data_IF_950229001722
#
_entry.id   IF_950229001722
#
_cell.length_a   1.000
_cell.length_b   1.000
_cell.length_c   1.000
_cell.angle_alpha   90.00
_cell.angle_beta   90.00
_cell.angle_gamma   90.00
#
_symmetry.space_group_name_H-M   'P 1'
#
loop_
_entity.id
_entity.type
_entity.pdbx_description
1 polymer ?
#
# COMPACT_ATOMS: atom_id res chain seq x y z
N UNK A 1 -16.70 -26.39 -14.24
CA UNK A 1 -16.43 -25.05 -13.84
C UNK A 1 -15.17 -24.76 -13.62
N UNK A 2 -14.05 -24.98 -12.24
CA UNK A 2 -12.74 -25.19 -11.79
C UNK A 2 -11.77 -25.40 -12.62
N UNK A 3 -12.26 -26.83 -13.59
CA UNK A 3 -10.78 -26.82 -14.60
C UNK A 3 -10.64 -26.41 -16.02
N UNK A 4 -11.99 -25.54 -16.53
CA UNK A 4 -12.26 -24.25 -17.33
C UNK A 4 -11.39 -22.94 -16.67
N UNK A 5 -11.14 -22.42 -15.88
CA UNK A 5 -10.33 -21.57 -14.78
C UNK A 5 -8.97 -21.54 -14.61
N UNK A 6 -8.60 -23.09 -14.21
CA UNK A 6 -7.66 -23.26 -14.23
C UNK A 6 -6.97 -23.65 -15.29
N UNK A 7 -7.33 -23.91 -16.43
CA UNK A 7 -7.04 -24.02 -18.24
C UNK A 7 -7.07 -22.51 -18.72
N UNK A 8 -8.06 -21.61 -18.57
CA UNK A 8 -7.52 -20.47 -18.59
C UNK A 8 -6.48 -19.94 -18.58
N UNK A 9 -5.79 -19.75 -16.94
CA UNK A 9 -4.86 -19.23 -15.96
C UNK A 9 -3.68 -20.02 -16.65
N UNK A 10 -3.23 -21.15 -16.78
CA UNK A 10 -2.35 -22.14 -17.51
C UNK A 10 -2.49 -21.27 -18.65
N UNK A 11 -3.08 -21.18 -19.97
CA UNK A 11 -2.77 -20.76 -21.04
C UNK A 11 -2.46 -18.90 -20.88
N UNK A 12 -3.19 -18.48 -20.12
CA UNK A 12 -2.41 -16.96 -19.90
C UNK A 12 -1.22 -16.55 -19.18
N UNK A 13 -1.24 -17.41 -18.70
CA UNK A 13 0.58 -17.71 -18.18
C UNK A 13 1.95 -18.26 -19.19
N UNK A 14 1.04 -18.62 -20.34
CA UNK A 14 1.85 -19.37 -21.41
C UNK A 14 1.60 -18.55 -22.07
N UNK A 15 0.73 -17.79 -22.77
CA UNK A 15 0.98 -16.24 -23.73
C UNK A 15 2.01 -15.06 -22.90
N UNK A 16 2.04 -15.33 -21.69
CA UNK A 16 2.85 -14.17 -20.61
C UNK A 16 4.36 -14.95 -21.37
N UNK A 17 4.80 -15.82 -20.68
CA UNK A 17 6.00 -16.33 -20.87
C UNK A 17 6.23 -16.51 -22.45
N UNK A 18 5.23 -16.92 -23.18
CA UNK A 18 5.53 -16.94 -24.94
C UNK A 18 6.05 -15.21 -25.57
N UNK A 19 5.58 -14.42 -24.91
CA UNK A 19 5.54 -12.82 -25.20
C UNK A 19 7.16 -12.23 -24.80
N UNK A 20 7.06 -13.09 -22.82
CA UNK A 20 8.60 -12.35 -22.37
C UNK A 20 9.84 -13.25 -23.28
N UNK A 21 9.48 -14.76 -23.93
CA UNK A 21 10.41 -15.20 -24.47
C UNK A 21 10.72 -14.62 -26.33
N UNK A 22 9.48 -14.00 -26.82
CA UNK A 22 9.39 -13.52 -27.88
C UNK A 22 10.12 -11.87 -27.62
N UNK A 23 10.18 -11.66 -26.31
CA UNK A 23 10.68 -10.06 -25.95
C UNK A 23 11.66 -10.16 -25.79
N UNK A 24 12.79 -11.54 -25.29
CA UNK A 24 13.62 -11.95 -25.04
C UNK A 24 14.70 -12.12 -26.19
N UNK A 25 13.94 -12.48 -27.69
CA UNK A 25 14.08 -12.77 -28.61
C UNK A 25 14.71 -11.51 -29.27
N UNK A 26 13.38 -9.95 -29.24
CA UNK A 26 13.65 -9.31 -29.85
C UNK A 26 14.74 -8.34 -29.11
N UNK A 27 14.96 -8.56 -27.73
CA UNK A 27 16.07 -7.49 -27.01
C UNK A 27 17.56 -8.14 -26.94
N UNK A 28 18.02 -9.40 -27.70
CA UNK A 28 19.13 -9.64 -28.64
C UNK A 28 19.47 -8.72 -29.13
N UNK A 29 18.95 -8.22 -30.22
CA UNK A 29 19.23 -7.32 -31.27
C UNK A 29 19.32 -5.82 -30.60
N UNK A 30 18.65 -5.44 -29.38
CA UNK A 30 19.56 -4.38 -28.47
C UNK A 30 20.74 -4.27 -28.53
N UNK A 31 21.53 -2.89 -28.27
CA UNK A 31 22.85 -2.88 -27.91
C UNK A 31 23.82 -2.86 -26.88
N UNK A 32 22.63 -2.37 -25.77
CA UNK A 32 23.29 -2.24 -24.27
C UNK A 32 22.69 -3.11 -23.27
N UNK A 33 23.99 -3.68 -22.37
CA UNK A 33 23.51 -4.73 -21.12
C UNK A 33 22.40 -4.19 -20.28
N UNK A 34 21.97 -2.78 -20.41
CA UNK A 34 21.16 -2.51 -19.35
C UNK A 34 20.04 -2.89 -19.64
N UNK A 35 18.97 -2.52 -21.14
CA UNK A 35 17.77 -2.99 -22.01
C UNK A 35 18.20 -4.78 -21.79
N UNK A 36 19.26 -5.50 -21.70
CA UNK A 36 19.11 -6.63 -21.78
C UNK A 36 19.11 -6.95 -20.31
N UNK A 37 18.94 -6.76 -19.17
CA UNK A 37 19.25 -6.58 -17.54
C UNK A 37 17.96 -6.38 -17.35
N UNK A 38 16.96 -5.34 -17.95
CA UNK A 38 15.23 -4.92 -17.57
C UNK A 38 14.56 -6.31 -18.54
N UNK A 39 15.17 -6.87 -18.96
CA UNK A 39 14.11 -7.97 -19.62
C UNK A 39 14.31 -9.29 -18.37
N UNK A 40 15.08 -9.65 -17.29
CA UNK A 40 15.39 -10.13 -16.44
C UNK A 40 14.75 -9.62 -15.14
N UNK A 41 14.54 -8.45 -15.29
CA UNK A 41 13.73 -7.98 -14.05
C UNK A 41 12.32 -8.04 -13.92
N UNK A 42 12.05 -7.26 -15.52
CA UNK A 42 10.43 -7.99 -15.75
C UNK A 42 9.89 -9.30 -15.33
N UNK A 43 10.76 -10.43 -15.51
CA UNK A 43 10.36 -11.91 -15.21
C UNK A 43 10.22 -11.64 -13.91
N UNK A 44 11.59 -11.10 -12.79
CA UNK A 44 11.06 -11.11 -11.55
C UNK A 44 9.98 -10.75 -11.30
N UNK A 45 9.68 -9.84 -11.10
CA UNK A 45 8.49 -8.65 -11.35
C UNK A 45 7.39 -9.03 -11.44
N UNK A 46 7.01 -10.06 -12.30
CA UNK A 46 6.16 -11.32 -13.06
C UNK A 46 6.14 -12.70 -12.26
N UNK A 47 6.98 -12.62 -11.53
CA UNK A 47 7.07 -13.98 -10.44
C UNK A 47 7.60 -14.87 -11.27
N UNK A 48 8.12 -14.74 -12.08
CA UNK A 48 8.74 -15.96 -13.10
C UNK A 48 10.11 -16.49 -13.09
N UNK A 49 10.75 -16.61 -12.07
CA UNK A 49 11.90 -16.88 -11.58
C UNK A 49 13.16 -17.64 -12.41
N UNK A 50 12.52 -19.03 -12.98
CA UNK A 50 13.27 -19.87 -13.69
C UNK A 50 13.50 -19.40 -14.97
N UNK A 51 12.62 -18.21 -15.79
CA UNK A 51 12.99 -17.69 -16.70
C UNK A 51 14.05 -16.41 -16.87
N UNK A 52 13.58 -15.70 -15.76
CA UNK A 52 14.75 -14.75 -15.00
C UNK A 52 16.19 -15.40 -14.65
N UNK A 53 16.74 -16.64 -14.60
CA UNK A 53 17.35 -17.27 -14.22
C UNK A 53 17.93 -18.43 -15.20
N UNK A 54 17.38 -18.28 -16.41
CA UNK A 54 17.75 -18.51 -17.62
C UNK A 54 17.99 -17.14 -18.65
N UNK A 55 17.56 -16.78 -18.76
CA UNK A 55 17.58 -15.28 -19.38
C UNK A 55 19.17 -14.55 -18.64
N UNK A 56 19.51 -14.50 -16.99
CA UNK A 56 20.54 -14.33 -16.77
C UNK A 56 21.74 -14.76 -17.10
N UNK A 57 21.45 -16.50 -17.30
CA UNK A 57 23.17 -17.08 -17.52
C UNK A 57 23.17 -16.78 -19.03
N UNK A 58 22.15 -16.65 -19.53
CA UNK A 58 22.39 -16.20 -21.22
C UNK A 58 23.27 -15.01 -21.42
N UNK A 59 22.74 -14.01 -20.28
CA UNK A 59 23.42 -13.24 -20.59
C UNK A 59 24.95 -12.85 -19.99
N UNK A 60 25.27 -13.64 -18.81
CA UNK A 60 26.59 -13.84 -18.21
C UNK A 60 27.48 -14.46 -19.17
N UNK A 61 26.65 -15.50 -19.81
CA UNK A 61 27.88 -16.23 -21.10
C UNK A 61 28.19 -15.95 -22.08
N UNK A 62 26.77 -14.73 -22.46
CA UNK A 62 27.41 -14.05 -23.66
C UNK A 62 28.05 -12.82 -23.57
N UNK A 63 27.98 -12.27 -22.16
CA UNK A 63 28.58 -10.81 -22.22
C UNK A 63 29.49 -10.69 -20.61
N UNK A 64 30.01 -11.69 -20.27
CA UNK A 64 30.90 -11.68 -19.16
C UNK A 64 31.66 -10.61 -18.51
N UNK A 65 32.36 -9.82 -19.28
CA UNK A 65 33.31 -8.68 -19.25
C UNK A 65 31.77 -7.16 -19.14
N UNK A 66 30.82 -7.13 -20.01
CA UNK A 66 29.49 -6.10 -19.50
C UNK A 66 28.58 -6.58 -17.93
N UNK A 67 28.90 -8.03 -17.51
CA UNK A 67 28.61 -8.16 -16.61
C UNK A 67 29.44 -7.37 -15.32
N UNK A 68 30.33 -7.70 -15.60
CA UNK A 68 31.31 -7.27 -14.14
C UNK A 68 31.24 -5.70 -14.14
N UNK A 69 31.11 -4.95 -15.31
CA UNK A 69 31.18 -3.45 -15.25
C UNK A 69 29.45 -2.73 -14.90
N UNK A 70 28.30 -4.24 -14.55
CA UNK A 70 27.29 -3.58 -14.64
C UNK A 70 26.80 -3.88 -12.84
N UNK A 71 26.04 -2.43 -11.96
CA UNK A 71 25.51 -2.74 -10.62
C UNK A 71 24.30 -3.78 -10.51
N UNK A 72 23.13 -3.63 -11.73
CA UNK A 72 22.23 -4.29 -12.56
C UNK A 72 22.57 -5.90 -12.53
N UNK A 73 23.69 -6.37 -12.73
CA UNK A 73 23.89 -7.71 -13.20
C UNK A 73 24.01 -8.33 -11.09
N UNK A 74 24.56 -7.58 -10.87
CA UNK A 74 24.54 -7.56 -9.18
C UNK A 74 23.06 -7.91 -8.36
N UNK A 75 22.47 -6.80 -8.58
CA UNK A 75 21.16 -6.68 -8.08
C UNK A 75 20.27 -7.88 -8.46
N UNK A 76 19.96 -8.16 -9.66
CA UNK A 76 19.71 -8.94 -10.46
C UNK A 76 20.06 -10.66 -9.80
N UNK A 77 21.20 -10.30 -9.45
CA UNK A 77 21.91 -12.33 -9.06
C UNK A 77 21.36 -11.96 -7.57
N UNK A 78 21.61 -10.88 -6.56
CA UNK A 78 20.81 -10.72 -5.35
C UNK A 78 19.12 -11.00 -5.29
N UNK A 79 18.06 -10.34 -6.37
CA UNK A 79 16.93 -10.72 -6.30
C UNK A 79 16.60 -12.43 -6.98
N UNK A 80 17.28 -12.73 -7.86
CA UNK A 80 17.91 -14.22 -7.77
C UNK A 80 17.85 -15.36 -6.66
N UNK A 81 18.22 -14.41 -5.47
CA UNK A 81 18.68 -15.31 -4.41
C UNK A 81 20.23 -16.16 -4.99
N UNK A 82 21.24 -15.78 -5.43
CA UNK A 82 21.91 -16.25 -6.10
C UNK A 82 23.20 -15.30 -4.96
N UNK A 83 23.45 -15.52 -4.03
CA UNK A 83 24.11 -14.42 -2.86
C UNK A 83 25.47 -15.15 -3.46
N UNK A 84 26.29 -16.16 -3.57
CA UNK A 84 27.74 -16.76 -3.72
C UNK A 84 27.93 -15.76 -5.25
N UNK A 85 27.20 -16.07 -6.23
CA UNK A 85 27.26 -15.54 -7.45
C UNK A 85 27.44 -14.05 -7.61
N UNK A 86 26.92 -13.50 -6.58
CA UNK A 86 26.47 -12.16 -6.42
C UNK A 86 27.96 -11.68 -5.41
N UNK A 87 28.40 -12.03 -4.77
CA UNK A 87 29.58 -11.91 -3.65
C UNK A 87 30.48 -11.44 -5.29
N UNK A 88 30.99 -13.00 -5.56
CA UNK A 88 31.68 -13.25 -6.83
C UNK A 88 31.89 -11.99 -7.95
N UNK A 89 30.97 -11.50 -8.46
CA UNK A 89 30.86 -10.58 -9.50
C UNK A 89 30.40 -9.34 -8.73
N UNK A 90 30.70 -8.98 -7.32
CA UNK A 90 30.81 -7.95 -6.90
C UNK A 90 32.51 -7.54 -6.33
N UNK A 91 32.99 -8.49 -6.14
CA UNK A 91 34.17 -9.00 -5.89
C UNK A 91 35.16 -8.34 -7.14
N UNK A 92 34.62 -8.79 -8.35
CA UNK A 92 35.38 -9.00 -9.54
C UNK A 92 35.37 -7.33 -10.26
N UNK A 93 34.06 -6.92 -10.24
CA UNK A 93 33.73 -5.44 -10.50
C UNK A 93 34.51 -4.23 -9.00
N UNK A 94 34.91 -4.32 -7.56
CA UNK A 94 35.62 -3.63 -7.21
C UNK A 94 37.08 -4.24 -7.88
N UNK A 95 37.48 -5.06 -8.49
CA UNK A 95 38.89 -4.92 -8.50
C UNK A 95 39.01 -4.05 -9.93
N UNK A 96 38.03 -3.79 -10.79
CA UNK A 96 38.32 -3.42 -12.10
C UNK A 96 37.85 -2.23 -11.94
N UNK A 97 36.70 -2.08 -10.99
CA UNK A 97 36.09 -0.31 -10.84
C UNK A 97 36.45 -0.22 -9.26
N UNK A 98 37.40 0.34 -9.05
CA UNK A 98 38.14 0.46 -6.86
C UNK A 98 36.95 1.69 -6.50
N UNK A 99 37.30 2.55 -7.74
CA UNK A 99 36.63 3.92 -7.52
C UNK A 99 35.14 3.87 -7.35
N UNK A 100 34.53 3.11 -8.06
CA UNK A 100 33.34 3.21 -7.89
C UNK A 100 32.20 2.96 -7.25
N UNK A 101 31.84 3.63 -7.04
CA UNK A 101 30.72 4.05 -4.93
C UNK A 101 29.48 2.98 -5.32
N UNK A 102 29.44 2.60 -6.65
CA UNK A 102 28.11 1.80 -6.64
C UNK A 102 28.41 -0.07 -6.29
N UNK A 103 29.81 -0.12 -7.16
CA UNK A 103 30.24 -1.66 -6.41
C UNK A 103 30.49 -1.34 -5.24
N UNK A 104 30.94 -0.55 -4.16
CA UNK A 104 31.17 -0.38 -2.53
C UNK A 104 29.44 -0.89 -1.95
N UNK A 105 28.99 0.35 -3.01
CA UNK A 105 27.55 0.16 -1.92
C UNK A 105 26.63 -1.50 -2.16
N UNK A 106 26.81 -1.93 -2.89
CA UNK A 106 26.39 -3.51 -3.18
C UNK A 106 27.67 -4.21 -2.69
N UNK A 107 28.73 -4.37 -2.64
CA UNK A 107 29.44 -4.89 -1.52
C UNK A 107 28.67 -5.29 -0.49
N UNK A 108 28.15 -3.82 0.35
CA UNK A 108 27.45 -3.94 1.66
C UNK A 108 26.22 -4.67 1.53
N UNK A 109 25.46 -4.64 0.43
CA UNK A 109 24.43 -5.37 0.50
C UNK A 109 24.62 -6.43 0.04
N UNK A 110 25.38 -6.92 -0.75
CA UNK A 110 25.76 -8.42 -0.62
C UNK A 110 25.85 -8.89 0.61
N UNK A 111 26.17 -8.46 1.64
CA UNK A 111 26.55 -8.79 2.92
C UNK A 111 25.22 -8.60 3.66
N UNK A 112 24.47 -7.87 3.67
CA UNK A 112 22.80 -8.09 4.07
C UNK A 112 22.25 -9.19 3.70
N UNK A 113 22.46 -9.77 2.44
CA UNK A 113 21.56 -11.01 2.25
C UNK A 113 22.17 -12.06 2.62
N UNK A 114 23.51 -12.27 3.57
CA UNK A 114 23.99 -13.03 4.44
C UNK A 114 23.74 -12.93 5.81
N UNK A 115 23.34 -14.28 6.66
CA UNK A 115 23.05 -14.05 8.27
C UNK A 115 24.15 -13.96 9.04
N UNK A 116 25.16 -13.33 8.38
CA UNK A 116 26.33 -12.65 9.20
C UNK A 116 26.51 -11.14 9.62
N UNK A 117 25.49 -10.97 10.64
CA UNK A 117 25.57 -9.50 10.53
C UNK A 117 26.45 -8.47 11.18
N UNK A 118 27.61 -9.30 11.69
CA UNK A 118 28.65 -8.67 12.25
C UNK A 118 29.60 -8.10 11.11
N UNK A 119 29.87 -9.43 9.67
CA UNK A 119 30.25 -9.16 8.69
C UNK A 119 29.17 -7.71 7.67
N UNK A 120 28.15 -7.67 7.96
CA UNK A 120 27.24 -7.01 7.71
C UNK A 120 27.91 -5.64 7.87
N UNK A 121 27.90 -5.18 9.71
CA UNK A 121 28.19 -4.15 10.05
C UNK A 121 29.73 -3.39 9.73
N UNK A 122 30.87 -4.60 9.45
CA UNK A 122 32.00 -4.07 9.01
C UNK A 122 32.29 -3.78 7.65
N UNK A 123 31.16 -4.55 6.66
CA UNK A 123 31.40 -3.86 5.25
C UNK A 123 30.94 -1.92 5.49
N UNK A 124 29.49 -1.58 5.82
CA UNK A 124 28.69 -0.44 6.07
C UNK A 124 29.92 0.28 7.17
N UNK A 125 30.28 -0.46 7.82
CA UNK A 125 31.68 0.80 8.41
C UNK A 125 32.80 1.33 7.27
N UNK A 126 33.34 -0.20 6.33
CA UNK A 126 34.27 0.79 5.43
C UNK A 126 33.66 1.19 4.60
N UNK A 127 32.23 0.97 4.22
CA UNK A 127 31.61 2.04 3.19
C UNK A 127 31.94 3.18 3.46
N UNK A 128 31.34 3.56 5.33
CA UNK A 128 31.35 5.47 5.38
C UNK A 128 32.81 5.45 5.82
N UNK A 129 33.53 5.03 6.16
CA UNK A 129 34.87 5.48 5.98
C UNK A 129 35.43 5.66 4.79
N UNK A 130 35.00 5.09 3.60
CA UNK A 130 35.29 5.69 2.36
C UNK A 130 34.23 6.63 1.98
N UNK A 131 33.17 6.89 1.81
CA UNK A 131 32.21 8.08 1.39
C UNK A 131 31.40 8.74 2.94
N UNK A 132 32.05 9.47 3.36
CA UNK A 132 31.76 10.10 4.57
C UNK A 132 31.19 10.85 4.46
N UNK A 133 30.79 11.60 2.88
CA UNK A 133 29.97 12.48 2.97
C UNK A 133 28.45 12.32 1.94
N UNK A 134 28.49 10.94 2.14
CA UNK A 134 26.97 10.35 1.53
C UNK A 134 26.41 9.97 2.16
N UNK A 135 24.93 10.22 2.30
CA UNK A 135 23.85 10.30 3.19
C UNK A 135 23.61 8.85 3.41
N UNK A 136 23.96 7.90 2.30
CA UNK A 136 23.37 6.63 2.46
C UNK A 136 24.80 6.01 3.16
N UNK A 137 25.64 6.26 3.12
CA UNK A 137 26.71 5.08 4.12
C UNK A 137 25.92 5.66 5.56
N UNK A 138 26.01 6.36 6.16
CA UNK A 138 25.29 6.43 7.52
C UNK A 138 23.98 5.93 7.75
N UNK A 139 23.11 5.60 6.71
CA UNK A 139 21.71 5.13 6.87
C UNK A 139 22.10 3.70 6.72
N UNK A 140 22.71 3.17 5.95
CA UNK A 140 23.38 1.42 6.28
C UNK A 140 24.41 1.19 6.83
N UNK A 141 24.85 2.18 7.59
CA UNK A 141 25.33 1.82 8.51
C UNK A 141 24.88 1.59 10.28
N UNK A 142 23.65 2.75 10.21
CA UNK A 142 22.70 2.77 11.23
C UNK A 142 21.71 1.36 11.31
N UNK A 143 21.56 1.08 9.86
CA UNK A 143 20.50 -0.84 9.80
C UNK A 143 21.58 -1.19 10.14
N UNK A 144 22.97 -1.41 10.18
CA UNK A 144 23.69 -2.54 10.27
C UNK A 144 23.77 -2.31 11.75
N UNK A 145 23.87 -1.63 12.40
CA UNK A 145 24.15 -1.37 13.88
C UNK A 145 22.84 -2.04 15.04
N UNK A 146 21.55 -1.47 14.20
CA UNK A 146 20.50 -2.01 14.64
C UNK A 146 19.72 -3.62 14.68
N UNK A 147 20.74 -4.26 13.59
CA UNK A 147 20.21 -5.60 12.86
C UNK A 147 21.23 -6.29 14.30
N UNK A 148 22.50 -5.49 14.71
CA UNK A 148 23.52 -6.22 15.62
C UNK A 148 22.92 -6.35 16.86
N UNK A 149 21.64 -5.48 17.43
CA UNK A 149 21.13 -4.94 18.87
C UNK A 149 21.59 -3.84 19.18
N UNK A 150 22.50 -2.62 18.37
CA UNK A 150 22.97 -1.35 18.86
C UNK A 150 22.17 0.03 18.48
N UNK A 151 20.95 -0.09 18.88
CA UNK A 151 19.91 0.94 18.48
C UNK A 151 20.58 2.44 18.74
N UNK A 152 21.41 2.64 19.55
CA UNK A 152 21.92 3.43 20.11
C UNK A 152 22.87 3.97 19.66
N UNK A 153 23.64 3.27 19.56
CA UNK A 153 24.94 3.55 18.06
C UNK A 153 24.13 3.98 16.58
N UNK A 154 23.74 3.11 16.42
CA UNK A 154 22.72 3.35 15.16
C UNK A 154 22.34 4.88 14.86
N UNK A 155 21.62 5.54 16.36
CA UNK A 155 21.14 6.95 16.31
C UNK A 155 22.32 7.25 16.21
N UNK A 156 23.06 7.65 16.62
CA UNK A 156 24.39 8.32 16.99
C UNK A 156 24.97 8.42 15.52
N UNK A 157 24.82 7.16 14.80
CA UNK A 157 25.54 7.17 13.31
C UNK A 157 24.85 8.67 12.28
N UNK A 158 22.62 8.37 12.88
CA UNK A 158 22.45 9.41 12.08
C UNK A 158 22.33 10.72 12.89
N UNK A 159 22.23 10.74 13.60
CA UNK A 159 22.67 11.93 14.68
C UNK A 159 24.13 12.89 13.47
N UNK A 160 25.01 12.09 13.64
CA UNK A 160 26.78 12.41 12.52
C UNK A 160 26.05 12.57 11.16
N UNK A 161 24.93 11.75 10.80
CA UNK A 161 24.83 11.90 9.16
C UNK A 161 24.17 13.44 8.67
N UNK A 162 23.06 13.59 9.73
CA UNK A 162 22.44 15.03 9.32
C UNK A 162 23.49 16.07 10.15
N UNK A 163 24.76 16.20 10.69
CA UNK A 163 25.28 17.41 10.82
C UNK A 163 26.22 17.23 9.44
N UNK A 164 26.45 16.13 9.03
CA UNK A 164 27.52 16.23 7.70
C UNK A 164 27.28 16.49 6.82
N UNK A 165 25.87 15.98 6.31
CA UNK A 165 25.21 16.43 5.06
C UNK A 165 23.69 16.68 5.14
N UNK A 166 23.37 18.01 5.98
CA UNK A 166 22.94 18.81 6.33
C UNK A 166 21.43 19.14 5.21
N UNK A 167 21.94 19.17 3.92
CA UNK A 167 20.68 19.36 2.86
C UNK A 167 20.29 18.08 2.53
N UNK A 168 20.32 16.43 2.65
CA UNK A 168 19.86 15.21 2.18
C UNK A 168 19.00 14.75 3.39
N UNK A 169 17.53 15.19 3.11
CA UNK A 169 16.19 15.18 3.55
C UNK A 169 16.15 13.98 4.05
N UNK A 170 16.40 12.61 3.34
CA UNK A 170 16.13 10.99 3.75
C UNK A 170 17.14 11.01 5.17
N UNK A 171 18.04 11.40 5.09
CA UNK A 171 19.00 10.86 6.89
C UNK A 171 18.38 11.38 7.96
N UNK A 172 18.26 12.88 7.66
CA UNK A 172 16.73 13.76 8.61
C UNK A 172 15.62 13.00 8.68
N UNK A 173 15.21 12.67 7.48
CA UNK A 173 13.65 11.29 7.48
C UNK A 173 14.04 10.25 8.83
N UNK A 174 15.19 9.72 8.67
CA UNK A 174 15.66 8.48 9.14
C UNK A 174 16.04 8.78 10.74
N UNK A 175 16.63 9.42 10.93
CA UNK A 175 17.19 10.50 12.36
C UNK A 175 16.07 10.51 13.17
N UNK A 176 14.91 11.07 12.49
CA UNK A 176 13.49 11.60 12.85
C UNK A 176 13.00 10.36 13.30
N UNK A 177 12.52 9.61 12.88
CA UNK A 177 12.04 8.02 12.41
C UNK A 177 12.05 7.42 14.01
N UNK A 178 13.84 7.42 13.99
CA UNK A 178 14.50 6.83 15.08
C UNK A 178 13.30 7.07 16.62
N UNK A 179 13.56 8.25 16.67
CA UNK A 179 12.48 9.38 17.89
C UNK A 179 10.88 8.49 17.71
N UNK A 180 10.81 8.56 16.99
CA UNK A 180 9.11 8.21 16.65
C UNK A 180 9.25 6.39 16.80
N UNK A 181 10.10 5.56 16.95
CA UNK A 181 10.27 4.46 17.31
C UNK A 181 10.25 3.82 18.30
N UNK A 182 10.91 4.52 19.27
CA UNK A 182 11.63 4.84 20.37
C UNK A 182 10.61 5.64 21.51
N UNK A 183 9.11 6.20 20.86
CA UNK A 183 8.29 7.27 21.49
C UNK A 183 8.52 8.28 22.49
N UNK A 184 9.95 8.76 22.03
CA UNK A 184 10.43 9.72 22.56
C UNK A 184 10.25 10.81 21.55
N UNK A 185 8.93 11.32 21.80
CA UNK A 185 8.06 12.89 21.10
C UNK A 185 8.65 13.96 21.53
N UNK A 186 9.34 14.04 21.90
CA UNK A 186 10.24 15.47 22.59
C UNK A 186 11.11 15.38 21.30
N UNK A 187 12.12 14.44 21.25
CA UNK A 187 12.62 14.35 20.46
C UNK A 187 12.19 14.23 18.62
N UNK A 188 11.16 13.69 18.42
CA UNK A 188 10.74 13.28 17.15
C UNK A 188 9.84 15.11 16.74
N UNK A 189 8.97 15.50 17.56
CA UNK A 189 9.14 16.84 17.31
C UNK A 189 10.22 17.88 16.72
N UNK A 190 11.03 17.99 17.70
CA UNK A 190 12.45 18.65 17.33
C UNK A 190 12.72 17.95 16.38
N UNK A 191 12.86 16.81 15.58
CA UNK A 191 13.65 16.38 14.54
C UNK A 191 12.67 16.62 13.37
N UNK A 192 11.21 16.25 13.29
CA UNK A 192 10.54 16.68 12.45
C UNK A 192 10.13 17.98 11.93
N UNK A 193 10.62 18.79 12.92
CA UNK A 193 10.50 20.22 13.04
C UNK A 193 11.62 20.62 12.20
N UNK A 194 13.03 20.34 12.36
CA UNK A 194 14.25 20.46 11.65
C UNK A 194 13.92 19.99 10.23
N UNK A 195 13.64 18.61 9.86
CA UNK A 195 12.85 18.12 9.07
C UNK A 195 12.16 18.92 7.85
N UNK A 196 10.89 19.84 8.58
CA UNK A 196 10.31 20.31 7.57
C UNK A 196 11.08 21.74 7.52
N UNK A 197 11.42 22.46 8.11
CA UNK A 197 12.29 24.43 8.34
C UNK A 197 13.66 23.98 6.92
N UNK A 198 14.31 22.53 7.08
CA UNK A 198 15.39 22.42 6.63
C UNK A 198 15.17 21.81 4.75
N UNK A 199 13.70 21.36 4.52
CA UNK A 199 13.95 20.28 3.46
C UNK A 199 12.55 20.90 2.82
N UNK A 200 11.27 21.27 3.69
CA UNK A 200 9.66 21.48 3.66
C UNK A 200 8.87 19.72 3.02
N UNK A 201 9.08 18.89 4.19
CA UNK A 201 8.82 17.92 3.47
C UNK A 201 7.65 17.83 3.71
N UNK A 202 7.05 17.06 3.20
CA UNK A 202 5.44 17.16 2.78
C UNK A 202 4.77 16.03 3.71
N UNK A 203 5.64 15.17 4.75
CA UNK A 203 4.90 14.56 5.95
C UNK A 203 5.26 14.79 7.31
N UNK A 204 6.50 15.83 7.21
CA UNK A 204 6.54 16.28 8.13
C UNK A 204 5.52 17.18 9.16
N UNK A 205 4.66 18.03 8.78
CA UNK A 205 3.79 18.46 9.82
C UNK A 205 2.82 17.63 10.49
N UNK A 206 2.28 16.30 9.52
CA UNK A 206 1.64 14.92 9.87
C UNK A 206 2.39 14.86 11.25
N UNK A 207 3.82 14.06 11.00
CA UNK A 207 4.48 13.77 11.62
C UNK A 207 4.60 14.39 13.10
N UNK A 208 4.77 15.88 13.21
CA UNK A 208 5.08 16.73 14.39
C UNK A 208 3.38 16.31 15.00
N UNK A 209 2.37 16.58 14.32
CA UNK A 209 1.09 16.34 15.30
C UNK A 209 1.15 15.37 15.48
N UNK A 210 0.99 14.33 15.08
CA UNK A 210 1.44 12.77 16.15
C UNK A 210 2.01 12.94 17.03
N UNK A 211 2.94 13.48 17.01
CA UNK A 211 4.01 13.29 18.25
C UNK A 211 3.95 14.83 19.29
N UNK A 212 3.04 15.80 19.32
CA UNK A 212 2.26 16.92 19.17
C UNK A 212 1.06 16.07 20.54
N UNK A 213 0.23 15.12 19.51
CA UNK A 213 -0.81 14.62 20.30
C UNK A 213 0.06 13.41 21.65
N UNK A 214 0.42 13.00 21.18
CA UNK A 214 1.13 11.74 22.06
C UNK A 214 2.01 12.28 23.14
N UNK A 215 2.27 13.58 23.09
CA UNK A 215 2.39 14.92 24.18
C UNK A 215 1.83 15.24 24.98
N UNK A 216 -0.17 14.98 24.56
CA UNK A 216 -0.96 15.78 24.88
C UNK A 216 -1.54 16.86 24.61
N UNK A 217 -0.80 17.13 23.70
CA UNK A 217 -0.66 19.17 23.05
C UNK A 217 -1.53 18.69 21.76
N UNK A 218 -2.89 18.37 21.86
CA UNK A 218 -3.72 18.62 20.51
C UNK A 218 -4.20 19.58 20.01
N UNK A 219 -4.20 20.90 20.84
CA UNK A 219 -4.28 22.11 19.87
C UNK A 219 -3.28 22.55 19.25
N UNK A 220 -1.81 22.23 19.44
CA UNK A 220 -1.01 22.85 18.87
C UNK A 220 -0.40 21.71 17.97
N UNK A 221 -0.80 20.19 17.94
CA UNK A 221 -1.12 19.27 16.54
C UNK A 221 -1.82 19.79 15.79
N UNK A 222 -3.23 20.63 16.04
CA UNK A 222 -4.38 20.72 14.77
C UNK A 222 -3.67 22.48 14.05
N UNK A 223 -3.08 22.97 15.11
CA UNK A 223 -2.64 24.61 14.84
C UNK A 223 -0.96 24.25 13.50
N UNK A 224 -0.38 23.31 13.90
CA UNK A 224 0.54 22.54 12.93
C UNK A 224 0.76 21.53 11.96
N UNK A 225 -0.77 21.04 11.55
CA UNK A 225 -1.72 20.94 10.44
C UNK A 225 -2.35 21.77 9.83
N UNK A 226 -2.62 22.93 10.31
CA UNK A 226 -3.24 24.09 9.41
C UNK A 226 -2.12 25.25 8.74
N UNK A 227 -0.71 25.14 9.30
CA UNK A 227 0.44 25.32 9.32
C UNK A 227 0.88 25.02 8.08
N UNK A 228 1.05 23.81 8.35
CA UNK A 228 1.64 22.88 6.74
C UNK A 228 0.81 22.89 6.08
N UNK A 229 -0.79 23.19 6.01
CA UNK A 229 -1.54 22.73 5.11
C UNK A 229 -1.42 24.45 4.27
N UNK A 230 -1.37 25.31 4.66
CA UNK A 230 -1.20 26.19 4.38
C UNK A 230 0.28 26.54 3.67
N UNK A 231 1.48 26.20 3.99
CA UNK A 231 2.47 26.11 3.20
C UNK A 231 2.23 25.02 1.89
N UNK A 232 1.91 24.15 2.13
CA UNK A 232 1.66 22.84 1.41
C UNK A 232 -0.04 22.65 0.73
N UNK A 233 -0.61 23.63 0.32
CA UNK A 233 -2.05 23.43 -0.02
C UNK A 233 -2.66 21.75 -1.30
N UNK A 234 -1.60 21.30 -1.51
CA UNK A 234 -1.88 20.12 -2.62
C UNK A 234 -1.39 18.87 -1.53
N UNK A 235 -1.13 18.85 -0.39
CA UNK A 235 -0.90 17.74 0.08
C UNK A 235 -1.91 16.75 1.00
N UNK A 236 -2.82 16.54 0.49
CA UNK A 236 -4.17 15.48 0.94
C UNK A 236 -3.54 14.94 2.54
N UNK A 237 -2.60 14.11 2.81
CA UNK A 237 -1.76 13.41 3.54
C UNK A 237 -2.35 14.56 4.57
N UNK A 238 -2.03 15.84 4.95
CA UNK A 238 -2.55 16.59 6.21
C UNK A 238 -3.48 16.83 6.15
N UNK A 239 -4.69 17.01 5.41
CA UNK A 239 -6.22 16.87 5.68
C UNK A 239 -6.89 15.87 5.98
N UNK A 240 -6.01 14.86 5.62
CA UNK A 240 -6.96 13.45 6.49
C UNK A 240 -6.16 13.40 7.62
N UNK A 241 -5.09 13.84 7.74
CA UNK A 241 -4.39 13.55 9.51
C UNK A 241 -5.45 14.77 10.45
N UNK A 242 -5.24 15.98 9.34
CA UNK A 242 -6.68 16.83 10.03
C UNK A 242 -7.79 15.88 10.68
N UNK A 243 -8.66 15.08 9.70
CA UNK A 243 -10.30 14.31 9.65
C UNK A 243 -9.51 13.57 10.87
N UNK A 244 -8.53 12.74 10.90
CA UNK A 244 -7.91 11.85 12.20
C UNK A 244 -8.12 11.98 13.42
N UNK A 245 -7.67 13.10 13.34
CA UNK A 245 -7.10 13.65 14.77
C UNK A 245 -8.32 14.32 15.48
N UNK A 246 -9.71 15.49 14.43
CA UNK A 246 -10.90 15.34 14.85
C UNK A 246 -11.73 14.19 15.81
N UNK A 247 -11.31 13.09 14.59
CA UNK A 247 -12.02 11.66 15.18
C UNK A 247 -11.93 11.63 16.95
N UNK A 248 -10.45 11.23 16.58
CA UNK A 248 -9.59 10.56 17.73
C UNK A 248 -9.95 11.87 18.89
N UNK A 249 -10.05 13.31 18.88
CA UNK A 249 -10.76 14.52 20.13
C UNK A 249 -12.19 13.60 20.10
N UNK A 250 -12.77 13.46 19.07
CA UNK A 250 -14.41 13.09 19.36
C UNK A 250 -15.19 14.56 18.78
N UNK A 251 -14.61 15.30 17.48
CA UNK A 251 -15.02 15.98 17.00
C UNK A 251 -15.37 15.72 15.55
N UNK A 252 -16.45 14.78 15.44
CA UNK A 252 -17.07 13.89 14.50
C UNK A 252 -17.74 14.99 13.00
N UNK A 253 -18.29 16.11 13.74
CA UNK A 253 -18.78 16.92 12.85
C UNK A 253 -18.03 17.70 12.38
N UNK A 254 -16.28 18.34 12.42
CA UNK A 254 -15.22 18.63 12.19
C UNK A 254 -14.25 17.43 11.16
N UNK A 255 -14.30 16.10 11.72
CA UNK A 255 -13.62 15.38 10.86
C UNK A 255 -14.41 15.00 9.75
N UNK A 256 -15.80 14.73 9.67
CA UNK A 256 -16.72 14.91 8.34
C UNK A 256 -16.83 15.81 7.57
N UNK A 257 -16.38 16.90 7.93
CA UNK A 257 -16.24 18.19 6.89
C UNK A 257 -14.36 17.88 6.45
N UNK A 258 -13.71 17.35 7.23
CA UNK A 258 -11.98 17.18 6.27
C UNK A 258 -12.20 16.28 5.59
N UNK A 259 -13.08 14.72 5.58
CA UNK A 259 -13.13 13.97 4.72
C UNK A 259 -14.19 14.20 3.39
N UNK A 260 -15.10 14.80 3.77
CA UNK A 260 -15.59 16.06 2.38
C UNK A 260 -14.73 16.72 1.61
N UNK A 261 -14.20 17.42 2.41
CA UNK A 261 -12.57 17.74 1.92
C UNK A 261 -11.83 17.36 1.07
N UNK A 262 -11.01 15.87 1.51
CA UNK A 262 -10.04 14.79 0.82
C UNK A 262 -11.37 14.36 -0.39
N UNK A 263 -11.93 14.30 -0.51
CA UNK A 263 -13.10 13.36 -1.61
C UNK A 263 -13.00 14.41 -2.34
N UNK A 264 -13.68 16.11 -2.32
CA UNK A 264 -13.01 16.73 -3.05
C UNK A 264 -12.16 17.18 -4.09
N UNK A 265 -11.49 17.58 -3.18
CA UNK A 265 -10.27 17.70 -3.54
C UNK A 265 -9.31 16.66 -4.23
N UNK A 266 -9.23 15.50 -3.53
CA UNK A 266 -8.45 14.13 -4.27
C UNK A 266 -9.43 13.08 -4.30
N UNK A 267 -10.27 13.29 -5.55
CA UNK A 267 -11.28 12.17 -5.28
C UNK A 267 -10.54 10.47 -5.93
N UNK A 268 -9.08 10.61 -6.03
CA UNK A 268 -8.72 9.59 -6.09
C UNK A 268 -8.42 8.73 -5.21
N UNK A 269 -8.57 9.67 -3.62
CA UNK A 269 -8.22 8.60 -2.65
C UNK A 269 -9.19 7.63 -2.30
N UNK A 270 -9.14 6.66 -2.80
CA UNK A 270 -10.19 5.62 -2.22
C UNK A 270 -10.72 5.79 -0.93
N UNK A 271 -9.87 5.24 0.35
CA UNK A 271 -10.06 4.92 1.54
C UNK A 271 -10.88 6.53 2.08
N UNK A 272 -11.01 7.54 1.55
CA UNK A 272 -11.23 9.00 2.23
C UNK A 272 -12.89 8.60 2.37
N UNK A 273 -13.61 7.48 0.83
CA UNK A 273 -15.02 7.83 0.70
C UNK A 273 -15.19 6.93 1.95
N UNK A 274 -14.53 5.89 2.07
CA UNK A 274 -14.47 4.89 3.73
C UNK A 274 -14.46 4.87 4.97
N UNK A 275 -13.79 6.05 5.01
CA UNK A 275 -13.53 6.73 6.79
C UNK A 275 -14.45 7.64 6.82
N UNK A 276 -14.47 8.38 5.55
CA UNK A 276 -15.30 10.05 5.46
C UNK A 276 -16.88 9.49 5.70
N UNK A 277 -17.42 7.86 5.19
CA UNK A 277 -18.64 7.65 5.28
C UNK A 277 -18.90 6.81 6.66
N UNK A 278 -18.16 6.39 7.21
CA UNK A 278 -18.07 6.48 8.74
C UNK A 278 -18.04 7.54 9.82
N UNK A 279 -17.47 7.74 9.38
CA UNK A 279 -16.96 9.15 10.33
C UNK A 279 -18.60 9.58 10.08
N UNK A 280 -19.09 9.93 9.07
CA UNK A 280 -20.14 10.93 8.79
C UNK A 280 -21.97 9.94 9.30
N UNK A 281 -21.51 8.92 9.36
CA UNK A 281 -22.31 8.36 10.17
C UNK A 281 -22.21 8.14 11.40
N UNK A 282 -21.49 8.16 11.86
CA UNK A 282 -20.98 8.19 13.67
C UNK A 282 -21.23 9.11 13.57
N UNK A 283 -20.90 10.82 13.00
CA UNK A 283 -21.26 12.11 13.21
C UNK A 283 -22.95 12.23 13.26
N UNK A 284 -24.01 11.18 12.82
CA UNK A 284 -25.40 11.10 12.20
C UNK A 284 -25.63 12.25 11.10
N UNK A 285 -24.94 12.51 10.51
CA UNK A 285 -25.12 13.34 9.35
C UNK A 285 -24.65 12.40 7.89
N UNK A 286 -25.75 11.70 8.22
CA UNK A 286 -26.55 10.81 7.33
C UNK A 286 -26.47 11.71 5.44
N UNK A 287 -27.13 12.20 5.78
CA UNK A 287 -26.81 12.63 4.05
C UNK A 287 -25.88 13.15 3.99
N UNK A 288 -25.05 13.37 4.38
CA UNK A 288 -23.35 13.38 4.30
C UNK A 288 -22.88 12.41 3.83
N UNK A 289 -23.25 11.58 4.18
CA UNK A 289 -23.00 9.64 4.21
C UNK A 289 -23.03 8.81 2.79
N UNK A 290 -24.34 9.49 2.81
CA UNK A 290 -25.22 8.67 1.56
C UNK A 290 -24.28 9.70 -0.10
N UNK A 291 -24.26 10.52 0.74
CA UNK A 291 -23.62 11.90 -0.77
C UNK A 291 -21.80 11.11 -1.19
N UNK A 292 -21.36 10.75 0.33
CA UNK A 292 -20.29 9.97 -0.02
C UNK A 292 -20.49 8.83 -0.93
N UNK A 293 -20.80 8.12 -0.25
CA UNK A 293 -21.44 6.42 -1.39
C UNK A 293 -21.83 6.70 -2.64
N UNK A 294 -22.34 7.57 -2.74
CA UNK A 294 -22.91 7.67 -4.07
C UNK A 294 -21.75 8.27 -4.72
N UNK A 295 -20.80 9.36 -4.48
CA UNK A 295 -20.05 9.75 -5.28
C UNK A 295 -18.96 8.32 -5.56
N UNK A 296 -18.65 7.73 -4.51
CA UNK A 296 -17.88 6.32 -4.39
C UNK A 296 -18.32 5.28 -5.39
N UNK A 297 -19.83 4.94 -5.58
CA UNK A 297 -20.29 4.58 -6.48
C UNK A 297 -19.99 4.72 -8.07
N UNK A 298 -20.09 5.95 -8.25
CA UNK A 298 -19.99 6.88 -9.38
C UNK A 298 -18.27 6.68 -10.06
N UNK A 299 -17.53 6.32 -9.56
CA UNK A 299 -16.72 6.42 -9.90
C UNK A 299 -16.15 4.93 -10.31
N UNK A 300 -16.32 3.86 -9.27
CA UNK A 300 -16.41 2.69 -9.26
C UNK A 300 -17.63 1.23 -9.38
N UNK A 301 -18.42 1.44 -10.38
CA UNK A 301 -19.35 1.52 -10.66
C UNK A 301 -19.31 -0.71 -10.74
N UNK A 302 -19.95 -0.50 -9.77
CA UNK A 302 -19.74 -3.00 -9.47
C UNK A 302 -19.11 -2.99 -8.70
N UNK A 303 -18.69 -2.01 -7.63
CA UNK A 303 -17.76 -2.30 -6.18
C UNK A 303 -19.20 -2.67 -5.40
N UNK A 304 -18.98 -4.22 -5.14
CA UNK A 304 -19.84 -4.80 -4.56
C UNK A 304 -19.93 -4.15 -3.07
N UNK A 305 -18.73 -4.15 -2.48
CA UNK A 305 -18.95 -3.60 -0.97
C UNK A 305 -19.06 -2.35 -0.75
N UNK A 306 -19.27 -1.19 -1.84
CA UNK A 306 -19.81 0.17 -1.85
C UNK A 306 -21.17 0.11 -1.75
N UNK A 307 -21.67 -0.81 -2.92
CA UNK A 307 -23.04 -1.01 -3.38
C UNK A 307 -23.94 -1.14 -2.14
N UNK A 308 -22.92 -2.41 -1.36
CA UNK A 308 -24.14 -2.96 0.09
C UNK A 308 -23.78 -2.26 0.93
N UNK A 309 -22.80 -1.15 1.03
CA UNK A 309 -22.92 -0.34 1.90
C UNK A 309 -24.00 0.59 2.50
N UNK A 310 -24.32 0.97 0.53
CA UNK A 310 -24.98 2.02 0.62
C UNK A 310 -26.55 1.53 0.91
N UNK A 311 -26.88 -0.10 0.42
CA UNK A 311 -27.80 -0.34 0.87
C UNK A 311 -28.22 -0.98 2.28
N UNK A 312 -27.13 -1.16 2.77
CA UNK A 312 -27.32 -1.56 4.37
C UNK A 312 -27.69 -0.16 5.16
N UNK A 313 -27.25 0.92 4.72
CA UNK A 313 -27.71 2.52 5.39
C UNK A 313 -29.14 3.19 5.33
N UNK A 314 -29.66 2.57 4.02
CA UNK A 314 -31.08 2.47 3.93
C UNK A 314 -31.53 1.59 4.57
N UNK A 315 -31.34 0.45 4.48
CA UNK A 315 -31.66 -0.75 5.22
C UNK A 315 -32.02 -0.49 6.68
N UNK A 316 -30.61 0.08 7.48
CA UNK A 316 -30.97 0.40 8.80
C UNK A 316 -31.95 1.84 9.38
N UNK A 317 -32.33 2.33 8.18
CA UNK A 317 -33.50 3.99 8.15
C UNK A 317 -34.66 3.62 8.07
N UNK A 318 -34.86 1.65 7.72
CA UNK A 318 -36.14 1.88 7.42
C UNK A 318 -36.86 2.43 5.99
N UNK A 319 -35.92 2.73 5.23
CA UNK A 319 -36.20 3.40 3.66
C UNK A 319 -35.92 2.39 3.08
N UNK A 320 -36.99 1.41 3.67
CA UNK A 320 -37.10 0.15 2.98
C UNK A 320 -37.67 0.27 0.86
N UNK A 321 -38.27 1.45 0.49
CA UNK A 321 -37.70 1.22 -0.98
C UNK A 321 -36.34 1.59 -1.60
N UNK A 322 -35.84 2.38 -1.17
CA UNK A 322 -34.42 2.71 -1.26
C UNK A 322 -33.70 1.48 -1.01
N UNK A 323 -34.20 0.89 0.26
CA UNK A 323 -33.12 -0.29 0.44
C UNK A 323 -33.30 -1.71 -0.71
N UNK A 324 -34.50 -1.74 -0.78
CA UNK A 324 -34.61 -2.86 -2.00
C UNK A 324 -33.94 -2.89 -3.02
N UNK A 325 -34.25 -1.46 -3.84
CA UNK A 325 -33.53 -0.78 -5.15
C UNK A 325 -32.03 -1.12 -4.97
N UNK A 326 -31.37 -0.18 -4.05
CA UNK A 326 -30.02 -0.53 -3.87
C UNK A 326 -29.05 -2.36 -3.30
N UNK A 327 -30.05 -2.82 -2.26
CA UNK A 327 -30.18 -4.40 -2.70
C UNK A 327 -30.26 -5.03 -4.02
N UNK A 328 -31.55 -4.25 -4.85
CA UNK A 328 -31.34 -4.75 -6.43
C UNK A 328 -29.88 -4.49 -6.87
N UNK A 329 -29.25 -3.47 -7.01
CA UNK A 329 -28.23 -2.91 -7.71
C UNK A 329 -27.16 -3.93 -6.99
N UNK A 330 -26.99 -4.21 -5.87
CA UNK A 330 -25.75 -5.62 -5.09
C UNK A 330 -25.71 -6.74 -5.91
N UNK A 331 -27.25 -7.05 -5.66
CA UNK A 331 -27.89 -8.58 -7.00
C UNK A 331 -27.50 -8.28 -8.69
N UNK A 332 -27.16 -7.36 -8.59
CA UNK A 332 -27.14 -7.16 -10.47
C UNK A 332 -25.37 -7.30 -10.85
N UNK A 333 -24.84 -7.38 -9.75
CA UNK A 333 -23.09 -6.83 -9.58
C UNK A 333 -22.62 -8.34 -9.76
N UNK A 334 -23.55 -9.05 -8.16
CA UNK A 334 -23.54 -10.37 -7.95
C UNK A 334 -24.71 -11.09 -7.74
N UNK A 335 -25.35 -11.81 -9.02
CA UNK A 335 -26.42 -12.56 -8.60
C UNK A 335 -26.80 -13.69 -8.03
N UNK A 336 -25.42 -14.33 -7.68
CA UNK A 336 -25.82 -15.72 -6.46
C UNK A 336 -25.20 -15.01 -5.50
N UNK A 337 -25.12 -13.41 -4.89
CA UNK A 337 -24.81 -13.10 -3.18
C UNK A 337 -26.07 -13.57 -2.70
N UNK A 338 -26.32 -14.33 -1.99
CA UNK A 338 -27.35 -14.88 -0.93
C UNK A 338 -27.53 -13.91 0.04
N UNK A 339 -26.79 -13.06 0.37
CA UNK A 339 -27.01 -11.71 1.75
C UNK A 339 -27.75 -10.55 0.64
N UNK A 340 -27.75 -10.28 -0.65
CA UNK A 340 -28.09 -9.22 -1.23
C UNK A 340 -29.35 -9.56 -1.72
N UNK A 341 -29.82 -10.84 -2.37
CA UNK A 341 -30.80 -11.26 -2.07
C UNK A 341 -31.97 -10.95 -1.13
N UNK A 342 -31.65 -11.84 -0.35
CA UNK A 342 -32.05 -11.61 1.30
C UNK A 342 -32.93 -10.44 1.73
N UNK A 343 -31.55 -9.43 1.80
CA UNK A 343 -32.06 -8.37 2.23
C UNK A 343 -32.78 -7.55 1.38
N UNK A 344 -32.89 -7.63 -0.16
CA UNK A 344 -33.24 -7.16 -0.91
C UNK A 344 -35.20 -7.26 -0.22
N UNK A 345 -35.08 -9.14 -0.32
CA UNK A 345 -36.40 -9.73 -0.32
C UNK A 345 -36.77 -9.31 1.40
N UNK A 346 -36.25 -9.00 2.13
CA UNK A 346 -36.68 -8.49 3.22
C UNK A 346 -37.55 -6.76 2.99
N UNK A 347 -36.34 -6.36 2.60
CA UNK A 347 -36.65 -4.83 2.41
C UNK A 347 -38.38 -4.70 1.40
N UNK A 348 -38.14 -5.45 0.50
CA UNK A 348 -39.63 -6.00 -0.23
C UNK A 348 -40.53 -6.21 0.84
N UNK A 349 -40.48 -7.44 1.44
CA UNK A 349 -41.79 -7.52 2.19
C UNK A 349 -41.86 -6.54 3.60
N UNK A 350 -41.15 -5.53 3.98
CA UNK A 350 -41.13 -4.85 4.69
C UNK A 350 -42.09 -3.20 4.19
N UNK A 351 -41.88 -3.30 2.19
CA UNK A 351 -42.70 -2.31 2.08
C UNK A 351 -44.61 -3.04 1.64
N UNK A 352 -44.49 -4.21 2.12
CA UNK A 352 -45.98 -5.00 1.52
C UNK A 352 -45.50 -5.44 -0.16
N UNK A 353 -44.91 -5.56 -0.61
CA UNK A 353 -44.52 -6.35 -1.99
C UNK A 353 -44.34 -8.21 -1.07
N UNK A 354 -44.92 -8.31 -1.00
CA UNK A 354 -45.00 -9.85 -0.26
C UNK A 354 -44.65 -10.92 -1.33
N UNK A 355 -45.06 -10.40 -2.20
CA UNK A 355 -45.55 -11.57 -3.09
C UNK A 355 -44.31 -11.05 -4.52
N UNK A 356 -43.73 -10.34 -4.39
CA UNK A 356 -42.16 -10.30 -5.08
C UNK A 356 -41.00 -10.76 -4.43
N UNK A 357 -41.23 -10.33 -2.82
CA UNK A 357 -40.37 -11.02 -1.99
C UNK A 357 -40.10 -12.72 -1.94
N UNK A 358 -41.15 -12.89 -2.23
CA UNK A 358 -41.34 -14.50 -2.37
C UNK A 358 -41.08 -14.88 -3.64
N UNK A 359 -41.22 -14.22 -4.74
CA UNK A 359 -40.65 -14.29 -6.24
C UNK A 359 -39.66 -14.71 -6.08
N UNK A 360 -38.26 -13.72 -5.57
CA UNK A 360 -37.49 -13.42 -5.74
C UNK A 360 -36.77 -14.41 -4.68
N UNK A 361 -37.07 -14.62 -3.56
CA UNK A 361 -36.17 -15.97 -2.56
C UNK A 361 -36.36 -17.08 -3.28
N UNK A 362 -37.52 -17.35 -4.01
CA UNK A 362 -38.24 -19.01 -4.76
C UNK A 362 -36.98 -18.86 -5.97
N UNK A 363 -36.71 -18.11 -6.94
CA UNK A 363 -35.93 -17.93 -7.61
C UNK A 363 -34.47 -17.93 -7.63
N UNK A 364 -33.93 -17.48 -6.14
CA UNK A 364 -33.03 -17.93 -5.52
C UNK A 364 -32.86 -19.21 -5.43
N UNK A 365 -33.89 -19.75 -4.58
CA UNK A 365 -33.74 -21.37 -4.12
C UNK A 365 -33.56 -22.28 -5.41
N UNK A 366 -34.54 -21.97 -6.49
CA UNK A 366 -34.33 -22.72 -7.47
C UNK A 366 -32.56 -22.67 -8.25
N UNK A 367 -32.25 -21.92 -7.94
CA UNK A 367 -30.93 -21.54 -8.47
C UNK A 367 -29.63 -22.02 -7.45
N UNK A 368 -29.74 -22.14 -6.44
CA UNK A 368 -29.05 -22.43 -4.94
C UNK A 368 -29.99 -23.21 -3.77
N UNK A 369 -29.93 -24.57 -4.30
CA UNK A 369 -30.84 -25.30 -3.77
C UNK A 369 -30.13 -25.53 -2.44
N UNK A 370 -28.85 -25.66 -2.33
CA UNK A 370 -28.40 -25.91 -1.05
C UNK A 370 -27.74 -24.74 0.27
N UNK A 371 -28.13 -23.52 -0.74
CA UNK A 371 -28.30 -22.11 0.35
C UNK A 371 -28.39 -22.13 1.59
N UNK A 372 -28.21 -22.25 2.37
CA UNK A 372 -28.74 -22.03 4.14
C UNK A 372 -29.75 -20.98 4.46
N UNK A 373 -29.32 -19.31 3.99
CA UNK A 373 -29.93 -18.60 4.25
C UNK A 373 -30.97 -18.16 2.81
N UNK A 374 -31.06 -18.42 1.83
CA UNK A 374 -32.25 -18.52 1.07
C UNK A 374 -33.31 -19.26 1.60
N UNK A 375 -32.87 -20.80 2.12
CA UNK A 375 -34.15 -21.89 2.24
C UNK A 375 -34.58 -21.07 3.62
N UNK A 376 -34.03 -20.47 4.50
CA UNK A 376 -34.46 -19.78 5.66
C UNK A 376 -35.58 -18.47 5.23
N UNK A 377 -34.96 -17.76 4.19
CA UNK A 377 -35.40 -16.50 3.66
C UNK A 377 -37.09 -17.04 3.08
N UNK A 378 -37.21 -17.65 2.12
CA UNK A 378 -38.44 -18.81 1.77
C UNK A 378 -39.08 -19.16 3.18
N UNK A 379 -38.69 -19.81 4.09
CA UNK A 379 -39.50 -20.60 5.24
C UNK A 379 -40.43 -19.21 5.84
N UNK A 380 -39.62 -18.05 6.25
CA UNK A 380 -39.84 -16.93 6.76
C UNK A 380 -40.93 -16.17 6.35
N UNK A 381 -41.01 -15.88 4.49
CA UNK A 381 -42.12 -15.34 3.87
C UNK A 381 -42.86 -16.12 3.96
N UNK A 382 -43.12 -17.22 3.59
CA UNK A 382 -44.12 -18.15 3.29
C UNK A 382 -44.73 -18.40 4.72
N UNK A 383 -44.08 -17.76 6.47
CA UNK A 383 -44.76 -17.90 7.45
C UNK A 383 -45.55 -16.26 7.52
N UNK A 384 -45.14 -15.86 7.28
CA UNK A 384 -45.57 -14.25 6.85
C UNK A 384 -46.99 -14.21 6.19
N UNK A 385 -47.24 -15.23 5.03
CA UNK A 385 -48.41 -14.92 4.21
C UNK A 385 -49.33 -15.74 4.97
N UNK A 386 -49.44 -16.64 5.51
CA UNK A 386 -49.74 -17.53 6.46
C UNK A 386 -50.46 -16.49 7.36
N UNK A 387 -49.94 -15.47 8.52
CA UNK A 387 -50.26 -14.76 9.38
C UNK A 387 -51.38 -13.40 8.91
N UNK A 388 -51.36 -13.06 7.47
CA UNK A 388 -51.89 -12.12 7.20
C UNK A 388 -53.27 -12.46 6.50
#
# INVERSE_FOLDING_TARGET
MFDALRNWMAVRAELRAERARRAMREVTDGYLIEEKLEAVFRFLHAGYREDAEAAFDALDAAYPGMMVGNPGAVHALLQLGRIDAAEELVARSQRRFPDDRRFAELYGAVGDHRSDLQERLRRWRAFRRRYPAYANSFIHEAHALEAVGDPAAAEAVLAQGVRTVPEEVRIAIEYAQRADRREDWAASLERWTAVRDLHDYHLAPVMMARALEAMGRPADAAATLVDGRQRQPTECEIVEEQARLAERQGDLAAAGGFWREVVRDFPHRAHAYVEGTRTLIAAGDVPGAEALLAAAIGRTPGDQGLLAQYADLATTRAEWEAAALRWGAVRAVAPDDSLAIVREAQALHLLGRTDEAQALVADAAARMPDDAMIAQAVSVLAAARAAG
#
